data_IF_444580974319
#
_entry.id   IF_444580974319
#
_cell.length_a   1.000
_cell.length_b   1.000
_cell.length_c   1.000
_cell.angle_alpha   90.00
_cell.angle_beta   90.00
_cell.angle_gamma   90.00
#
_symmetry.space_group_name_H-M   'P 1'
#
loop_
_entity.id
_entity.type
_entity.pdbx_description
1 polymer ?
#
# COMPACT_ATOMS: atom_id res chain seq x y z
N UNK A 1 3.34 -7.79 -0.87
CA UNK A 1 4.47 -6.97 -1.78
C UNK A 1 5.55 -6.64 -1.16
N UNK A 2 6.58 -6.70 -1.64
CA UNK A 2 8.31 -6.20 -1.16
C UNK A 2 8.76 -6.16 -2.20
N UNK A 3 9.26 -4.86 -2.65
CA UNK A 3 9.93 -4.21 -3.57
C UNK A 3 11.21 -3.82 -3.10
N UNK A 4 12.31 -4.94 -3.61
CA UNK A 4 13.62 -4.36 -3.22
C UNK A 4 14.27 -3.32 -4.33
N UNK A 5 15.60 -2.83 -4.37
CA UNK A 5 15.53 -1.67 -5.23
C UNK A 5 16.57 -1.81 -6.44
N UNK A 6 16.83 -3.31 -5.96
CA UNK A 6 17.40 -4.37 -7.26
C UNK A 6 16.58 -5.16 -8.19
N UNK A 7 14.92 -4.98 -7.62
CA UNK A 7 13.81 -5.58 -8.17
C UNK A 7 13.49 -4.18 -9.36
N UNK A 8 13.81 -3.19 -9.14
CA UNK A 8 13.11 -1.94 -9.81
C UNK A 8 14.07 -1.97 -11.00
N UNK A 9 13.55 -1.93 -12.32
CA UNK A 9 14.35 -1.53 -13.39
C UNK A 9 15.12 -0.30 -13.48
N UNK A 10 16.23 0.22 -13.95
CA UNK A 10 16.71 1.63 -13.71
C UNK A 10 16.07 2.42 -14.31
N UNK A 11 15.79 3.82 -12.97
CA UNK A 11 15.11 4.68 -13.71
C UNK A 11 15.74 6.16 -14.01
N UNK A 12 15.09 6.34 -14.84
CA UNK A 12 15.96 8.26 -14.82
C UNK A 12 15.14 8.82 -13.74
N UNK A 13 16.32 9.34 -12.85
CA UNK A 13 15.97 9.86 -11.38
C UNK A 13 16.53 11.20 -11.30
N UNK A 14 15.73 12.12 -11.22
CA UNK A 14 16.11 13.37 -10.89
C UNK A 14 16.83 14.08 -9.74
N UNK A 15 18.28 14.65 -9.49
CA UNK A 15 19.02 14.54 -8.45
C UNK A 15 18.35 15.30 -7.29
N UNK A 16 17.23 15.75 -6.67
CA UNK A 16 16.24 15.85 -6.05
C UNK A 16 16.22 14.55 -5.01
N UNK A 17 16.02 13.49 -5.45
CA UNK A 17 15.89 12.08 -5.12
C UNK A 17 16.81 11.22 -4.98
N UNK A 18 18.29 11.68 -5.34
CA UNK A 18 19.15 10.81 -5.51
C UNK A 18 19.50 10.01 -4.18
N UNK A 19 19.30 10.32 -2.78
CA UNK A 19 19.19 10.09 -1.58
C UNK A 19 18.50 8.60 -1.22
N UNK A 20 17.09 8.54 -2.45
CA UNK A 20 16.51 7.89 -1.39
C UNK A 20 16.47 6.49 -2.33
N UNK A 21 16.68 5.31 -1.63
CA UNK A 21 16.13 3.91 -2.46
C UNK A 21 15.33 3.71 -3.88
N UNK A 22 15.66 3.25 -4.45
CA UNK A 22 14.93 3.35 -5.88
C UNK A 22 13.33 2.84 -5.87
N UNK A 23 12.91 2.31 -4.35
CA UNK A 23 11.68 1.07 -4.41
C UNK A 23 11.22 2.51 -3.24
N UNK A 24 11.78 3.47 -2.93
CA UNK A 24 10.99 4.93 -1.84
C UNK A 24 11.26 5.77 -3.34
N UNK A 25 11.61 6.03 -4.33
CA UNK A 25 11.41 7.10 -5.17
C UNK A 25 9.97 6.29 -6.04
N UNK A 26 10.21 5.30 -6.61
CA UNK A 26 9.33 4.08 -7.52
C UNK A 26 7.79 4.48 -6.34
N UNK A 27 8.05 4.37 -5.14
CA UNK A 27 6.87 4.53 -4.51
C UNK A 27 5.76 5.91 -4.40
N UNK A 28 7.24 6.88 -4.36
CA UNK A 28 6.68 8.29 -4.18
C UNK A 28 6.06 8.43 -5.79
N UNK A 29 6.82 8.38 -6.56
CA UNK A 29 6.09 8.33 -8.15
C UNK A 29 4.37 8.01 -8.04
N UNK A 30 4.31 6.85 -7.71
CA UNK A 30 3.20 6.26 -8.19
C UNK A 30 2.36 6.84 -6.90
N UNK A 31 2.68 6.99 -5.46
CA UNK A 31 1.76 7.73 -5.13
C UNK A 31 1.46 9.43 -5.46
N UNK A 32 2.09 9.60 -6.02
CA UNK A 32 1.85 10.98 -6.92
C UNK A 32 1.07 11.02 -8.24
N UNK A 33 1.22 9.99 -9.05
CA UNK A 33 0.34 9.69 -10.04
C UNK A 33 -0.82 9.04 -9.99
N UNK A 34 -1.67 8.54 -8.40
CA UNK A 34 -2.49 8.14 -8.13
C UNK A 34 -3.30 9.02 -7.47
N UNK A 35 -2.81 10.77 -7.02
CA UNK A 35 -3.66 11.53 -6.29
C UNK A 35 -3.46 11.59 -4.90
N UNK A 36 -2.18 10.35 -4.27
CA UNK A 36 -2.21 10.02 -3.06
C UNK A 36 -1.02 11.66 -2.00
N UNK A 37 -0.39 11.86 -2.99
CA UNK A 37 0.81 12.74 -2.62
C UNK A 37 0.89 14.25 -3.39
N UNK A 38 0.95 15.09 -2.41
CA UNK A 38 1.97 16.33 -3.25
C UNK A 38 3.04 16.82 -2.78
N UNK A 39 3.65 17.75 -3.64
CA UNK A 39 5.27 18.28 -3.18
C UNK A 39 4.29 19.60 -2.15
N UNK A 40 5.08 19.56 -1.40
CA UNK A 40 5.31 20.82 -0.81
C UNK A 40 6.75 21.29 -0.41
N UNK A 41 7.13 22.25 -1.32
CA UNK A 41 8.19 22.71 -1.24
C UNK A 41 9.48 21.60 -1.54
N UNK A 42 10.34 21.48 -0.25
CA UNK A 42 10.57 19.78 -0.26
C UNK A 42 10.22 18.98 0.40
N UNK A 43 9.32 19.25 0.67
CA UNK A 43 8.72 17.83 1.39
C UNK A 43 7.73 17.39 0.59
N UNK A 44 7.20 16.02 0.76
CA UNK A 44 5.90 15.08 0.01
C UNK A 44 4.99 15.06 1.16
N UNK A 45 3.88 15.08 1.14
CA UNK A 45 2.71 15.14 2.19
C UNK A 45 1.60 14.06 1.70
N UNK A 46 1.58 13.04 2.62
CA UNK A 46 0.01 12.52 2.07
C UNK A 46 -1.20 13.36 2.26
N UNK A 47 -1.57 13.84 0.99
CA UNK A 47 -2.98 14.97 0.35
C UNK A 47 -3.68 14.36 -0.56
N UNK A 48 -4.33 13.21 -0.23
CA UNK A 48 -5.48 12.53 -0.90
C UNK A 48 -6.17 13.63 -1.53
N UNK A 49 -6.25 14.24 -3.09
CA UNK A 49 -7.28 15.19 -3.88
C UNK A 49 -8.35 13.97 -4.51
N UNK A 50 -9.03 14.92 -5.19
CA UNK A 50 -10.62 14.27 -5.87
C UNK A 50 -9.39 12.13 -6.68
N UNK A 51 -8.43 12.80 -7.79
CA UNK A 51 -7.99 11.58 -7.92
C UNK A 51 -7.52 10.56 -6.96
N UNK A 52 -7.24 10.53 -5.89
CA UNK A 52 -7.00 9.29 -4.95
C UNK A 52 -8.47 9.24 -4.43
N UNK A 53 -9.87 9.55 -4.64
CA UNK A 53 -10.42 9.32 -3.82
C UNK A 53 -11.12 8.19 -5.06
N UNK A 54 -10.92 8.97 -5.89
CA UNK A 54 -11.39 8.02 -7.56
C UNK A 54 -10.83 6.90 -7.36
N UNK A 55 -9.71 6.57 -7.38
CA UNK A 55 -8.64 5.39 -6.91
C UNK A 55 -9.13 4.21 -5.46
N UNK A 56 -9.58 5.18 -4.46
CA UNK A 56 -10.25 4.32 -3.37
C UNK A 56 -10.97 3.90 -3.50
N UNK A 57 -11.94 4.45 -4.88
CA UNK A 57 -13.46 4.16 -4.95
C UNK A 57 -13.40 2.93 -5.96
N UNK A 58 -12.10 2.76 -6.40
CA UNK A 58 -11.91 1.42 -7.82
C UNK A 58 -12.48 -0.39 -6.80
N UNK A 59 -12.65 -0.90 -7.58
CA UNK A 59 -13.00 -2.45 -6.97
C UNK A 59 -11.08 -2.98 -7.41
N UNK A 60 -10.80 -3.39 -6.81
CA UNK A 60 -9.37 -4.12 -6.38
C UNK A 60 -8.51 -4.36 -7.98
N UNK A 61 -9.60 -5.56 -8.48
CA UNK A 61 -8.65 -5.92 -9.95
C UNK A 61 -8.56 -4.59 -10.85
N UNK A 62 -9.53 -3.81 -10.90
CA UNK A 62 -8.90 -2.33 -11.58
C UNK A 62 -8.33 -1.68 -11.09
N UNK A 63 -7.82 -1.22 -9.53
CA UNK A 63 -6.94 -0.76 -9.09
C UNK A 63 -5.29 -1.45 -9.50
N UNK A 64 -5.36 -2.36 -9.19
CA UNK A 64 -4.22 -3.24 -9.94
C UNK A 64 -3.97 -3.60 -11.18
N UNK A 65 -4.93 -3.18 -12.05
CA UNK A 65 -4.30 -3.42 -13.44
C UNK A 65 -4.00 -1.48 -13.83
N UNK A 66 -4.54 -0.49 -12.72
CA UNK A 66 -4.40 0.56 -13.46
C UNK A 66 -3.01 1.00 -12.33
N UNK A 67 -2.23 0.07 -11.39
CA UNK A 67 -1.40 0.41 -10.70
C UNK A 67 -0.38 -0.24 -12.15
N UNK A 68 -0.39 -1.28 -12.32
CA UNK A 68 0.42 -1.97 -13.24
C UNK A 68 0.73 -1.08 -14.92
N UNK A 69 -0.23 -0.06 -15.43
CA UNK A 69 -0.80 0.69 -16.10
C UNK A 69 1.21 1.98 -15.62
N UNK A 70 0.11 2.31 -14.71
CA UNK A 70 1.20 3.68 -13.93
C UNK A 70 2.42 3.20 -13.45
N UNK A 71 2.79 1.78 -13.46
CA UNK A 71 4.21 1.37 -12.79
C UNK A 71 4.93 1.13 -13.98
N UNK A 72 4.02 0.79 -14.65
CA UNK A 72 4.98 0.60 -16.45
C UNK A 72 5.22 1.69 -17.13
N UNK A 73 4.46 3.01 -17.10
CA UNK A 73 5.34 4.30 -17.45
C UNK A 73 6.01 4.76 -16.10
N UNK A 74 5.74 4.46 -15.21
CA UNK A 74 6.98 5.28 -14.39
C UNK A 74 8.65 4.88 -14.70
N UNK A 75 8.32 3.14 -15.27
CA UNK A 75 9.40 2.05 -15.28
C UNK A 75 10.19 2.53 -16.88
N UNK A 76 9.30 3.23 -17.87
CA UNK A 76 9.68 3.00 -19.12
C UNK A 76 9.81 4.16 -19.51
N UNK A 77 11.27 4.78 -19.87
CA UNK A 77 12.49 5.71 -20.39
C UNK A 77 11.60 5.97 -21.39
N UNK A 78 11.08 7.41 -22.86
CA UNK A 78 11.29 7.74 -23.86
C UNK A 78 12.21 6.97 -24.63
N UNK A 79 13.30 6.57 -24.34
CA UNK A 79 14.46 6.04 -25.66
C UNK A 79 14.63 4.21 -25.57
N UNK A 80 13.75 3.50 -24.59
CA UNK A 80 14.12 2.08 -24.70
C UNK A 80 13.08 1.42 -25.05
N UNK A 81 12.98 1.32 -26.77
CA UNK A 81 11.60 0.85 -27.67
C UNK A 81 12.17 -0.90 -26.80
N UNK A 82 12.93 -1.57 -26.77
CA UNK A 82 13.38 -2.68 -26.39
C UNK A 82 12.83 -3.19 -25.04
N UNK A 83 12.43 -2.26 -24.16
CA UNK A 83 11.77 -2.35 -22.86
C UNK A 83 10.65 -2.65 -22.95
N UNK A 84 10.02 -1.42 -23.84
CA UNK A 84 8.77 -1.23 -23.82
C UNK A 84 8.38 -2.72 -24.23
N UNK A 85 8.47 -3.08 -26.00
CA UNK A 85 7.93 -3.93 -26.30
C UNK A 85 8.22 -5.28 -25.35
N UNK A 86 8.97 -5.72 -24.61
CA UNK A 86 8.80 -6.62 -23.58
C UNK A 86 8.10 -6.59 -22.66
N UNK A 87 7.92 -5.15 -21.93
CA UNK A 87 6.69 -5.16 -21.46
C UNK A 87 5.37 -5.36 -21.91
N UNK A 88 4.94 -5.30 -23.10
CA UNK A 88 3.71 -5.22 -23.92
C UNK A 88 3.61 -6.63 -24.33
N UNK A 89 4.91 -7.10 -25.28
CA UNK A 89 4.37 -8.86 -25.19
C UNK A 89 4.48 -9.50 -23.93
N UNK A 90 4.83 -9.59 -22.45
CA UNK A 90 4.68 -9.87 -21.36
C UNK A 90 3.19 -9.51 -21.26
N UNK A 91 2.67 -8.54 -21.47
CA UNK A 91 1.20 -8.68 -21.49
C UNK A 91 0.48 -9.64 -22.39
N UNK A 92 0.62 -9.99 -23.30
CA UNK A 92 -0.07 -11.04 -24.13
C UNK A 92 -0.21 -12.53 -23.92
N UNK A 93 0.46 -12.97 -22.76
CA UNK A 93 0.47 -14.16 -22.23
C UNK A 93 -0.79 -14.24 -21.63
N UNK A 94 -1.60 -15.74 -21.54
CA UNK A 94 -3.00 -15.32 -20.96
C UNK A 94 -2.24 -15.69 -19.48
N UNK A 95 -3.51 -15.28 -18.85
CA UNK A 95 -3.66 -15.37 -17.61
C UNK A 95 -3.74 -16.30 -16.81
N UNK A 96 -3.26 -16.29 -15.35
CA UNK A 96 -3.27 -17.86 -15.14
C UNK A 96 -2.87 -19.00 -15.39
N UNK A 97 -2.33 -18.82 -16.49
CA UNK A 97 -1.63 -20.02 -17.07
C UNK A 97 -0.05 -19.98 -16.90
N UNK A 98 0.87 -21.17 -16.55
CA UNK A 98 1.85 -21.37 -16.63
C UNK A 98 2.42 -21.50 -18.40
N UNK A 99 3.39 -20.56 -18.31
CA UNK A 99 4.12 -20.35 -19.35
C UNK A 99 6.15 -21.09 -19.22
N UNK A 100 6.52 -21.55 -19.89
CA UNK A 100 8.27 -21.68 -20.02
C UNK A 100 9.01 -20.24 -20.16
N UNK A 101 9.60 -20.07 -19.27
CA UNK A 101 10.46 -18.56 -19.48
C UNK A 101 11.24 -18.35 -20.41
N UNK A 102 11.98 -19.70 -21.11
CA UNK A 102 12.16 -19.70 -22.43
C UNK A 102 11.56 -19.19 -23.93
N UNK A 103 10.06 -20.63 -23.49
CA UNK A 103 9.80 -20.19 -24.35
C UNK A 103 8.93 -18.69 -25.23
N UNK A 104 8.97 -18.14 -23.64
CA UNK A 104 8.20 -16.39 -23.99
C UNK A 104 9.54 -15.81 -24.51
N UNK A 105 10.87 -15.89 -23.96
CA UNK A 105 12.11 -15.11 -24.33
C UNK A 105 12.34 -15.40 -25.79
N UNK A 106 12.00 -16.61 -26.13
CA UNK A 106 12.16 -16.89 -27.63
C UNK A 106 10.90 -16.61 -28.69
N UNK A 107 10.01 -16.10 -27.81
CA UNK A 107 8.74 -15.44 -29.06
C UNK A 107 9.24 -14.17 -28.92
N UNK A 108 9.68 -13.16 -27.93
CA UNK A 108 10.04 -11.72 -28.12
C UNK A 108 10.54 -11.46 -29.74
N UNK A 109 10.06 -10.11 -30.14
CA UNK A 109 9.97 -9.74 -31.80
C UNK A 109 11.67 -8.99 -31.68
N UNK A 110 12.16 -8.99 -30.87
CA UNK A 110 13.62 -8.58 -31.15
C UNK A 110 14.63 -8.64 -30.00
N UNK A 111 16.09 -8.91 -30.29
CA UNK A 111 17.08 -9.33 -29.20
C UNK A 111 16.70 -8.01 -28.19
N UNK A 112 16.73 -7.13 -28.64
CA UNK A 112 16.29 -6.04 -27.28
C UNK A 112 15.25 -6.48 -26.40
N UNK A 113 14.53 -6.83 -26.71
CA UNK A 113 13.24 -7.25 -26.08
C UNK A 113 13.43 -8.36 -25.35
N UNK A 114 14.27 -9.39 -25.80
CA UNK A 114 14.88 -10.77 -24.98
C UNK A 114 15.22 -10.15 -23.73
N UNK A 115 16.62 -9.14 -23.80
CA UNK A 115 17.41 -8.56 -23.17
C UNK A 115 16.74 -7.76 -21.68
N UNK A 116 15.61 -7.54 -22.02
CA UNK A 116 14.60 -6.66 -21.43
C UNK A 116 13.91 -7.22 -20.18
N UNK A 117 13.58 -8.56 -21.45
CA UNK A 117 12.63 -9.42 -20.16
C UNK A 117 12.76 -10.03 -18.81
N UNK A 118 14.09 -10.38 -18.60
CA UNK A 118 14.52 -10.86 -17.56
C UNK A 118 14.30 -10.04 -16.11
N UNK A 119 14.55 -8.79 -16.42
CA UNK A 119 14.26 -7.27 -15.67
C UNK A 119 12.76 -7.04 -15.48
N UNK A 120 12.22 -7.19 -16.48
CA UNK A 120 10.08 -6.91 -16.16
C UNK A 120 9.70 -8.43 -15.51
N UNK A 121 10.50 -9.77 -15.48
CA UNK A 121 9.69 -10.33 -14.77
C UNK A 121 10.02 -10.75 -13.42
N UNK A 122 11.51 -9.94 -13.06
CA UNK A 122 11.95 -9.98 -11.93
C UNK A 122 11.41 -8.77 -11.17
N UNK A 123 10.97 -7.64 -11.62
CA UNK A 123 10.11 -6.59 -11.59
C UNK A 123 8.25 -7.33 -10.87
N UNK A 124 8.18 -7.82 -12.21
CA UNK A 124 6.06 -8.18 -12.09
C UNK A 124 6.35 -9.20 -10.72
N UNK A 125 6.93 -9.96 -10.63
CA UNK A 125 7.23 -10.83 -9.49
C UNK A 125 7.43 -10.69 -8.07
N UNK A 126 8.16 -9.54 -8.23
CA UNK A 126 8.21 -8.78 -6.86
C UNK A 126 7.20 -7.55 -6.91
N UNK A 127 6.56 -7.06 -7.65
CA UNK A 127 5.15 -6.47 -7.49
C UNK A 127 3.97 -7.73 -6.72
N UNK A 128 4.11 -8.84 -7.57
CA UNK A 128 3.15 -9.52 -6.94
C UNK A 128 2.43 -9.72 -7.83
N UNK A 129 2.28 -9.52 -9.50
CA UNK A 129 1.74 -9.51 -10.86
C UNK A 129 2.22 -10.65 -11.68
N UNK A 130 3.26 -11.55 -11.41
CA UNK A 130 3.53 -12.34 -11.85
C UNK A 130 4.70 -13.12 -10.58
N UNK A 131 4.24 -14.88 -10.76
CA UNK A 131 4.11 -16.31 -10.24
C UNK A 131 5.62 -16.40 -11.02
N UNK A 132 7.24 -17.02 -10.01
CA UNK A 132 7.69 -17.69 -11.23
C UNK A 132 7.85 -18.96 -10.57
N UNK A 133 7.96 -20.54 -10.92
CA UNK A 133 8.36 -21.67 -10.65
C UNK A 133 9.51 -22.09 -11.54
N UNK A 134 10.38 -23.10 -10.81
CA UNK A 134 11.15 -24.34 -11.25
C UNK A 134 10.17 -25.43 -11.58
N UNK A 135 10.71 -26.01 -12.81
CA UNK A 135 9.73 -27.44 -13.00
C UNK A 135 11.40 -28.10 -13.80
N UNK A 136 11.24 -29.34 -14.52
CA UNK A 136 12.13 -30.07 -15.16
C UNK A 136 12.37 -29.56 -16.69
N UNK A 137 11.63 -29.01 -17.56
CA UNK A 137 11.93 -27.83 -18.46
C UNK A 137 12.70 -26.95 -18.41
N UNK A 138 12.71 -26.09 -17.35
CA UNK A 138 13.36 -24.82 -16.57
C UNK A 138 12.78 -23.77 -15.69
N UNK A 139 12.70 -22.71 -15.88
CA UNK A 139 11.89 -21.55 -15.12
C UNK A 139 10.75 -21.50 -15.87
N UNK A 140 9.48 -21.38 -15.24
CA UNK A 140 8.58 -21.28 -15.54
C UNK A 140 7.21 -19.27 -15.25
N UNK A 141 6.70 -19.47 -15.50
CA UNK A 141 6.32 -17.70 -15.48
C UNK A 141 4.77 -17.93 -15.56
N UNK A 142 4.00 -17.10 -14.37
CA UNK A 142 2.23 -17.33 -14.75
C UNK A 142 2.06 -15.71 -14.26
N UNK A 143 0.85 -14.59 -14.98
CA UNK A 143 -0.04 -13.50 -14.33
C UNK A 143 -0.17 -14.25 -13.18
N UNK A 144 -0.93 -13.44 -11.83
CA UNK A 144 -1.46 -13.35 -11.44
C UNK A 144 -2.61 -12.50 -11.28
N UNK A 145 -2.74 -11.67 -12.10
CA UNK A 145 -4.14 -10.87 -12.71
C UNK A 145 -4.56 -10.77 -14.17
N UNK A 146 -5.12 -10.21 -14.54
CA UNK A 146 -5.82 -9.84 -15.84
C UNK A 146 -4.83 -8.40 -16.46
N UNK A 147 -3.76 -8.80 -16.48
CA UNK A 147 -2.88 -7.41 -17.61
C UNK A 147 -3.77 -6.83 -18.34
N UNK A 148 -4.69 -7.01 -18.93
CA UNK A 148 -5.14 -6.42 -20.05
C UNK A 148 -6.74 -5.50 -19.78
N UNK A 149 -6.55 -4.33 -20.28
CA UNK A 149 -8.05 -3.64 -19.39
C UNK A 149 -9.28 -3.86 -20.28
N UNK A 150 -8.89 -4.31 -21.59
CA UNK A 150 -10.57 -4.80 -22.32
C UNK A 150 -10.49 -5.87 -22.59
N UNK A 151 -10.05 -7.36 -21.36
CA UNK A 151 -10.23 -8.57 -20.59
C UNK A 151 -11.09 -7.96 -19.42
N UNK A 152 -12.03 -8.95 -19.14
CA UNK A 152 -12.87 -8.89 -18.25
C UNK A 152 -11.94 -10.24 -17.00
N UNK A 153 -11.38 -9.27 -16.01
CA UNK A 153 -11.26 -10.27 -14.93
C UNK A 153 -11.88 -11.23 -14.42
N UNK A 154 -11.39 -11.90 -14.24
CA UNK A 154 -12.93 -13.30 -13.80
C UNK A 154 -13.63 -12.58 -12.41
N UNK A 155 -14.73 -12.99 -12.90
CA UNK A 155 -15.43 -12.73 -11.52
C UNK A 155 -15.18 -13.04 -10.11
N UNK A 156 -14.70 -11.66 -9.59
CA UNK A 156 -14.40 -12.55 -8.07
C UNK A 156 -14.93 -12.69 -7.26
N UNK A 157 -15.03 -13.90 -6.63
CA UNK A 157 -15.34 -14.83 -5.56
C UNK A 157 -16.65 -13.96 -4.28
N UNK A 158 -17.03 -12.52 -5.04
CA UNK A 158 -17.69 -11.99 -3.84
C UNK A 158 -16.99 -11.53 -2.17
N UNK A 159 -15.56 -11.74 -2.45
CA UNK A 159 -14.73 -11.37 -1.32
C UNK A 159 -13.78 -9.83 -1.16
N UNK A 160 -14.91 -9.25 -1.26
CA UNK A 160 -14.65 -7.42 -1.31
C UNK A 160 -14.40 -6.75 -0.19
N UNK A 161 -15.21 -7.71 0.66
CA UNK A 161 -14.75 -7.19 2.25
C UNK A 161 -13.91 -7.97 3.06
N UNK A 162 -13.67 -7.29 4.25
CA UNK A 162 -12.89 -7.86 5.61
C UNK A 162 -13.67 -8.42 6.41
N UNK A 163 -13.34 -9.84 7.06
CA UNK A 163 -13.95 -9.86 8.76
C UNK A 163 -13.58 -9.86 9.62
N UNK A 164 -14.40 -8.60 10.46
CA UNK A 164 -13.94 -7.98 11.71
C UNK A 164 -14.30 -8.56 13.04
N UNK A 165 -13.00 -9.35 13.84
CA UNK A 165 -13.32 -10.36 14.72
C UNK A 165 -13.37 -9.16 15.89
N UNK A 166 -14.14 -9.98 17.50
CA UNK A 166 -14.56 -9.64 18.05
C UNK A 166 -12.82 -9.28 19.22
N UNK A 167 -11.60 -10.00 19.13
CA UNK A 167 -10.45 -9.41 19.56
C UNK A 167 -9.90 -8.45 18.99
N UNK A 168 -10.26 -7.57 18.19
CA UNK A 168 -10.05 -6.42 17.00
C UNK A 168 -9.25 -6.90 15.90
N UNK A 169 -9.46 -7.92 15.86
CA UNK A 169 -8.33 -8.63 14.43
C UNK A 169 -9.32 -8.39 13.15
N UNK A 170 -8.60 -7.85 12.27
CA UNK A 170 -9.50 -8.08 10.70
C UNK A 170 -8.65 -8.52 9.74
N UNK A 171 -9.32 -9.90 8.79
CA UNK A 171 -8.81 -10.84 8.29
C UNK A 171 -9.51 -10.17 6.80
N UNK A 172 -8.35 -9.63 5.91
CA UNK A 172 -8.82 -8.97 4.90
C UNK A 172 -8.11 -9.75 3.22
N UNK A 173 -9.37 -9.93 2.82
CA UNK A 173 -9.12 -10.60 1.64
C UNK A 173 -8.34 -9.90 0.38
N UNK A 174 -7.66 -10.26 -0.46
CA UNK A 174 -7.00 -9.74 -1.49
C UNK A 174 -7.56 -8.87 -2.62
N UNK A 175 -8.79 -9.03 -2.53
CA UNK A 175 -10.03 -8.79 -3.33
C UNK A 175 -10.68 -7.24 -2.56
N UNK A 176 -10.60 -7.20 -1.42
CA UNK A 176 -10.82 -5.79 -0.75
C UNK A 176 -10.60 -4.67 -1.45
N UNK A 177 -11.22 -3.99 -1.64
CA UNK A 177 -11.09 -2.52 -2.28
C UNK A 177 -10.08 -1.45 -1.41
N UNK A 178 -9.06 -0.83 -2.69
CA UNK A 178 -8.10 0.06 -1.52
C UNK A 178 -8.27 0.73 -0.62
N UNK A 179 -10.08 1.75 -0.94
CA UNK A 179 -10.40 2.44 0.22
C UNK A 179 -11.00 1.83 1.10
N UNK A 180 -11.31 0.45 1.37
CA UNK A 180 -11.28 -0.02 2.44
C UNK A 180 -9.90 -0.31 3.61
N UNK A 181 -8.85 -1.13 2.64
CA UNK A 181 -7.98 -0.75 3.01
C UNK A 181 -7.07 -0.04 3.70
N UNK A 182 -7.18 1.33 2.89
CA UNK A 182 -6.62 3.00 3.89
C UNK A 182 -7.33 3.26 5.04
N UNK A 183 -8.65 3.09 4.74
CA UNK A 183 -9.25 3.28 6.30
C UNK A 183 -9.03 2.66 7.28
N UNK A 184 -8.66 1.19 7.06
CA UNK A 184 -8.37 -0.01 7.96
C UNK A 184 -6.73 0.37 8.48
N UNK A 185 -6.01 1.12 7.52
CA UNK A 185 -4.43 1.65 7.99
C UNK A 185 -4.54 2.79 8.79
N UNK A 186 -5.86 3.66 8.86
CA UNK A 186 -5.69 4.40 9.61
C UNK A 186 -6.01 4.14 11.46
N UNK A 187 -6.47 3.19 11.29
CA UNK A 187 -7.14 2.75 12.96
C UNK A 187 -6.73 1.70 13.16
N UNK A 188 -6.01 0.70 12.33
CA UNK A 188 -5.06 -0.59 12.65
C UNK A 188 -3.73 -0.27 12.26
N UNK A 189 -2.65 -1.19 13.37
CA UNK A 189 -1.40 -1.91 12.38
C UNK A 189 -1.68 -2.84 11.72
N UNK A 190 -1.37 -3.32 10.44
CA UNK A 190 -0.50 -4.13 9.75
C UNK A 190 -0.06 -5.54 10.40
N UNK A 191 -0.58 -6.73 10.48
CA UNK A 191 0.49 -8.12 11.43
C UNK A 191 0.97 -8.67 10.57
N UNK A 192 0.22 -9.05 9.79
CA UNK A 192 0.83 -10.32 8.37
C UNK A 192 0.29 -9.96 7.12
N UNK A 193 0.85 -10.01 5.95
CA UNK A 193 0.44 -9.73 4.37
C UNK A 193 0.56 -11.23 3.72
N UNK A 194 0.40 -11.79 3.78
CA UNK A 194 0.29 -13.83 3.10
C UNK A 194 -0.76 -13.28 1.87
N UNK A 195 -1.69 -14.86 1.83
CA UNK A 195 -2.88 -15.16 1.01
C UNK A 195 -4.05 -13.66 1.67
N UNK A 196 -3.98 -13.37 3.02
CA UNK A 196 -4.92 -12.50 3.61
C UNK A 196 -3.67 -11.88 4.34
N UNK A 197 -4.39 -10.39 4.48
CA UNK A 197 -3.67 -9.42 5.40
C UNK A 197 -4.93 -9.53 6.65
N UNK A 198 -3.67 -9.53 7.77
CA UNK A 198 -4.52 -9.11 8.98
C UNK A 198 -3.99 -7.76 9.59
N UNK A 199 -4.93 -7.69 10.39
CA UNK A 199 -4.91 -6.25 10.92
C UNK A 199 -5.27 -6.11 11.92
N UNK A 200 -4.61 -5.28 13.10
CA UNK A 200 -5.39 -5.05 14.67
C UNK A 200 -5.58 -3.96 14.49
N UNK A 201 -6.46 -3.36 15.41
CA UNK A 201 -7.03 -1.79 15.31
C UNK A 201 -6.45 -1.52 16.67
N UNK A 202 -5.73 -0.81 16.72
CA UNK A 202 -4.74 -0.20 17.96
C UNK A 202 -5.02 0.97 18.40
N UNK A 203 -5.06 1.19 19.83
CA UNK A 203 -5.08 2.66 20.08
C UNK A 203 -4.07 3.82 19.90
N UNK A 204 -3.14 3.27 19.49
CA UNK A 204 -1.70 4.52 18.90
C UNK A 204 -2.84 5.08 17.78
N UNK A 205 -2.98 3.75 16.92
CA UNK A 205 -3.78 4.27 15.64
C UNK A 205 -4.70 5.22 15.78
N UNK A 206 -5.84 4.56 16.47
CA UNK A 206 -6.55 5.72 16.96
C UNK A 206 -6.34 6.98 17.21
N UNK A 207 -5.39 6.99 17.87
CA UNK A 207 -5.08 8.49 18.37
C UNK A 207 -4.33 9.26 17.53
N UNK A 208 -3.66 8.56 16.51
CA UNK A 208 -3.33 9.50 15.67
C UNK A 208 -4.44 9.61 14.59
N UNK A 209 -5.27 9.21 14.63
CA UNK A 209 -6.61 9.24 13.26
C UNK A 209 -7.15 10.43 13.75
N UNK A 210 -7.45 10.48 15.34
CA UNK A 210 -7.79 11.52 15.92
C UNK A 210 -7.15 12.84 15.58
N UNK A 211 -5.82 12.82 15.73
CA UNK A 211 -4.45 13.76 15.50
C UNK A 211 -5.20 14.33 14.42
N UNK A 212 -5.37 13.59 12.98
CA UNK A 212 -5.67 13.78 11.85
C UNK A 212 -7.31 14.33 11.68
N UNK A 213 -7.93 14.36 12.72
CA UNK A 213 -9.28 14.97 12.22
C UNK A 213 -10.50 13.88 12.32
N UNK A 214 -10.17 12.40 11.97
CA UNK A 214 -10.98 11.28 12.36
C UNK A 214 -11.69 10.92 13.82
N UNK A 215 -12.15 11.05 13.76
CA UNK A 215 -13.86 11.08 15.21
C UNK A 215 -14.11 9.99 15.35
N UNK A 216 -14.60 9.37 16.42
CA UNK A 216 -14.92 8.08 16.92
C UNK A 216 -16.37 7.45 15.99
N UNK A 217 -17.14 8.04 15.13
CA UNK A 217 -18.53 8.38 14.76
C UNK A 217 -17.71 8.09 13.45
N UNK A 218 -16.86 8.53 12.53
CA UNK A 218 -16.37 8.74 11.43
C UNK A 218 -15.60 7.60 11.32
N UNK A 219 -14.76 6.75 12.39
CA UNK A 219 -14.02 5.68 12.72
C UNK A 219 -14.71 4.12 12.38
N UNK A 220 -15.85 4.51 13.31
CA UNK A 220 -16.99 3.96 13.19
C UNK A 220 -17.69 3.11 11.53
N UNK A 221 -18.12 4.21 11.07
CA UNK A 221 -18.75 4.05 9.94
C UNK A 221 -17.69 3.89 9.22
N UNK A 222 -16.58 4.02 9.17
CA UNK A 222 -15.32 3.24 8.03
C UNK A 222 -15.68 2.10 8.20
N UNK A 223 -15.21 1.60 9.85
CA UNK A 223 -15.19 0.07 9.97
C UNK A 223 -16.35 -0.77 9.69
N UNK A 224 -17.69 -0.03 9.82
CA UNK A 224 -19.10 -0.88 9.17
C UNK A 224 -19.10 -0.89 7.54
N UNK A 225 -18.38 0.03 6.89
CA UNK A 225 -18.45 0.09 5.59
C UNK A 225 -17.25 -1.22 4.87
N UNK A 226 -16.29 -0.96 5.22
CA UNK A 226 -15.38 -1.83 5.20
C UNK A 226 -15.53 -3.88 5.11
N UNK A 227 -16.60 -3.97 6.70
CA UNK A 227 -16.72 -4.88 6.43
C UNK A 227 -18.33 -5.25 6.32
N UNK A 228 -18.82 -4.13 6.02
CA UNK A 228 -20.34 -4.38 4.90
C UNK A 228 -21.40 -4.70 6.66
N UNK A 229 -21.15 -5.24 7.43
CA UNK A 229 -22.08 -5.23 8.90
C UNK A 229 -21.50 -4.41 10.30
N UNK A 230 -22.34 -4.27 11.22
CA UNK A 230 -22.10 -3.92 12.39
C UNK A 230 -20.75 -4.06 13.03
N UNK A 231 -20.28 -2.98 13.89
CA UNK A 231 -19.29 -3.80 14.98
C UNK A 231 -19.37 -4.44 16.03
N UNK A 232 -18.52 -5.57 15.97
CA UNK A 232 -19.18 -6.42 17.13
C UNK A 232 -18.46 -5.24 18.59
N UNK A 233 -19.34 -5.76 19.65
CA UNK A 233 -19.66 -5.30 21.00
C UNK A 233 -18.09 -4.57 20.86
N UNK A 234 -17.23 -5.59 21.56
CA UNK A 234 -15.97 -5.07 21.97
C UNK A 234 -15.09 -4.31 21.33
N UNK A 235 -15.33 -4.38 19.95
CA UNK A 235 -14.80 -3.66 19.15
C UNK A 235 -15.11 -1.92 19.22
N UNK A 236 -16.74 -1.57 18.89
CA UNK A 236 -17.39 -0.75 19.38
C UNK A 236 -16.88 0.01 20.96
N UNK A 237 -17.01 -0.81 21.74
CA UNK A 237 -16.30 -0.07 22.91
C UNK A 237 -14.98 0.00 23.20
N UNK A 238 -14.06 -0.78 22.85
CA UNK A 238 -12.77 -0.43 22.71
C UNK A 238 -12.41 0.98 21.71
N UNK A 239 -13.23 0.97 20.64
CA UNK A 239 -12.76 2.32 20.05
C UNK A 239 -13.21 3.38 20.53
N UNK A 240 -14.67 3.67 21.04
CA UNK A 240 -15.24 4.49 22.01
C UNK A 240 -14.34 4.71 23.19
N UNK A 241 -13.86 3.84 23.87
CA UNK A 241 -12.78 4.40 24.95
C UNK A 241 -11.80 4.53 24.49
N UNK A 242 -11.11 4.29 23.44
CA UNK A 242 -9.38 5.00 22.89
C UNK A 242 -10.12 6.68 22.83
N UNK A 243 -10.87 6.63 22.14
CA UNK A 243 -11.55 7.67 21.53
C UNK A 243 -11.83 9.14 22.40
N UNK A 244 -12.02 8.71 23.23
CA UNK A 244 -12.75 9.49 24.49
C UNK A 244 -11.32 9.86 25.16
N UNK A 245 -10.30 8.44 25.84
CA UNK A 245 -8.69 8.78 26.49
C UNK A 245 -7.80 9.74 25.20
N UNK A 246 -8.35 9.75 23.92
CA UNK A 246 -7.64 10.52 23.01
C UNK A 246 -7.90 11.91 23.31
N UNK A 247 -9.01 12.55 23.41
CA UNK A 247 -9.10 13.77 23.74
C UNK A 247 -8.72 13.98 25.26
N UNK A 248 -8.85 13.52 26.18
CA UNK A 248 -8.34 13.79 27.16
C UNK A 248 -6.80 15.16 27.26
N UNK A 249 -6.65 15.95 27.88
CA UNK A 249 -5.23 16.83 28.10
C UNK A 249 -4.51 15.62 28.75
N UNK A 250 -3.10 15.73 28.15
CA UNK A 250 -2.08 14.83 28.69
C UNK A 250 -1.94 15.02 30.38
N UNK A 251 -2.37 13.62 31.11
CA UNK A 251 -2.20 14.53 32.49
C UNK A 251 -0.86 15.08 33.04
N UNK A 252 -0.67 16.12 33.17
CA UNK A 252 0.78 16.79 33.00
C UNK A 252 1.65 16.40 34.31
N UNK A 253 2.66 16.23 33.80
CA UNK A 253 3.75 16.55 34.76
C UNK A 253 3.57 17.20 35.62
N UNK A 254 3.21 16.56 36.71
CA UNK A 254 3.25 17.27 37.95
C UNK A 254 4.82 18.25 38.38
N UNK A 255 4.29 19.58 37.88
CA UNK A 255 5.01 20.74 38.24
C UNK A 255 5.63 20.38 39.43
N UNK A 256 6.99 19.85 39.58
CA UNK A 256 8.08 19.60 40.53
C UNK A 256 8.62 20.76 41.29
N UNK A 257 7.90 22.12 41.13
CA UNK A 257 8.04 23.78 41.04
C UNK A 257 7.25 23.91 41.98
N UNK A 258 7.21 23.57 42.98
CA UNK A 258 6.54 24.04 44.51
C UNK A 258 7.42 23.43 45.55
N UNK A 259 7.89 23.40 45.70
CA UNK A 259 9.18 23.01 47.08
C UNK A 259 10.46 23.43 46.88
N UNK A 260 10.67 24.63 46.41
CA UNK A 260 11.65 25.48 47.43
C UNK A 260 11.21 27.05 47.77
N UNK A 261 10.69 27.61 48.55
CA UNK A 261 10.64 28.67 49.07
C UNK A 261 10.36 28.74 50.98
N UNK A 262 11.41 28.25 51.60
CA UNK A 262 11.80 28.78 52.57
C UNK A 262 13.12 28.03 52.78
N UNK A 263 14.29 29.03 53.50
CA UNK A 263 14.75 29.05 54.33
C UNK A 263 15.20 30.27 55.19
N UNK A 264 15.17 29.84 56.43
CA UNK A 264 14.81 30.57 57.98
C UNK A 264 15.59 31.84 57.92
N UNK A 265 15.39 32.77 59.40
CA UNK A 265 15.70 33.50 59.78
C UNK A 265 16.73 33.69 60.22
N UNK A 266 17.35 34.99 60.30
CA UNK A 266 18.82 35.21 60.62
C UNK A 266 18.98 37.13 61.37
N UNK A 267 18.73 37.20 62.06
CA UNK A 267 18.59 38.31 63.21
C UNK A 267 20.44 38.87 62.92
N UNK A 268 20.34 39.94 63.67
CA UNK A 268 21.69 40.84 63.95
C UNK A 268 21.57 41.94 63.00
N UNK A 269 21.43 43.35 63.28
CA UNK A 269 21.88 44.10 64.37
C UNK A 269 20.54 45.22 65.20
#
# INVERSE_FOLDING_TARGET
>A
MRLASEDIPPQNVSEAWEALPASAVFALRLGRAVGMLRRRGQAVAAEPNEGAKAWLALPAAEAELRLLGLATDCLLGADEPGAWLAAESLRDLAPMRWHLEADVIKALPTQEAAGAAAAWIRFLRAAGWMETASCEEGAALRWTIEPYPGRPAAPGDGYDRYELMPDLEAIVPPEAPPGARWELELLARRLSEDVVAVYRIDADACRRALAGGTGYAQARAMLERGSGAPLPDAVDIALRDWFVAAQAPPAGRRDSQRDAALPPEGGVS
#
